data_IF_942723900063
#
_entry.id   IF_942723900063
#
_cell.length_a   1.000
_cell.length_b   1.000
_cell.length_c   1.000
_cell.angle_alpha   90.00
_cell.angle_beta   90.00
_cell.angle_gamma   90.00
#
_symmetry.space_group_name_H-M   'P 1'
#
loop_
_entity.id
_entity.type
_entity.pdbx_description
1 polymer ?
#
# COMPACT_ATOMS: atom_id res chain seq x y z
N UNK A 1 26.36 -4.49 3.05
CA UNK A 1 25.24 -3.49 3.81
C UNK A 1 23.77 -3.59 4.18
N UNK A 2 23.94 -3.61 5.55
CA UNK A 2 22.94 -3.95 6.07
C UNK A 2 21.61 -3.96 5.84
N UNK A 3 20.59 -4.89 5.50
CA UNK A 3 19.32 -4.44 5.25
C UNK A 3 18.23 -4.22 6.30
N UNK A 4 17.60 -3.43 5.90
CA UNK A 4 16.12 -2.88 6.80
C UNK A 4 15.05 -3.82 6.15
N UNK A 5 13.52 -3.37 7.10
CA UNK A 5 12.41 -4.26 6.88
C UNK A 5 11.84 -2.74 6.52
N UNK A 6 11.03 -2.74 5.47
CA UNK A 6 10.34 -2.11 4.92
C UNK A 6 9.02 -2.51 4.74
N UNK A 7 7.53 -1.79 5.34
CA UNK A 7 6.52 -2.03 5.22
C UNK A 7 5.68 -1.52 3.96
N UNK A 8 5.54 -2.13 2.58
CA UNK A 8 5.11 -0.96 1.59
C UNK A 8 3.28 -1.27 1.18
N UNK A 9 3.03 0.00 1.62
CA UNK A 9 1.32 0.22 1.49
C UNK A 9 0.90 -0.08 -0.30
N UNK A 10 0.03 -1.34 -0.75
CA UNK A 10 -0.19 -1.79 -1.58
C UNK A 10 -1.77 -1.64 -1.81
N UNK A 11 -2.13 -0.50 -3.22
CA UNK A 11 -3.44 -0.35 -3.47
C UNK A 11 -4.25 -1.46 -4.05
N UNK A 12 -5.47 -2.18 -4.08
CA UNK A 12 -5.84 -2.78 -4.62
C UNK A 12 -6.43 -2.10 -6.69
N UNK A 13 -6.47 -3.16 -7.25
CA UNK A 13 -6.70 -2.52 -8.19
C UNK A 13 -8.20 -1.76 -8.67
N UNK A 14 -8.52 -0.26 -9.37
CA UNK A 14 -9.81 0.26 -9.64
C UNK A 14 -10.11 0.55 -7.77
N UNK A 15 -9.40 0.73 -6.91
CA UNK A 15 -9.56 0.97 -5.32
C UNK A 15 -8.84 2.13 -4.91
N UNK A 16 -8.08 2.97 -5.86
CA UNK A 16 -7.37 4.12 -5.96
C UNK A 16 -8.12 4.84 -5.38
N UNK A 17 -9.35 5.77 -5.40
CA UNK A 17 -10.32 6.64 -5.07
C UNK A 17 -10.88 5.58 -3.58
N UNK A 18 -11.72 5.01 -3.35
CA UNK A 18 -11.57 4.22 -2.03
C UNK A 18 -10.35 4.21 -1.25
N UNK A 19 -9.66 3.88 -1.45
CA UNK A 19 -7.99 4.07 -0.96
C UNK A 19 -7.60 5.26 -0.36
N UNK A 20 -7.77 6.43 -1.17
CA UNK A 20 -7.37 7.73 -0.30
C UNK A 20 -8.69 7.94 -0.02
N UNK A 21 -9.53 7.90 -0.47
CA UNK A 21 -10.66 8.17 0.93
C UNK A 21 -10.78 7.68 2.63
N UNK A 22 -10.67 6.45 2.49
CA UNK A 22 -10.40 5.60 3.77
C UNK A 22 -9.38 6.26 4.58
N UNK A 23 -8.25 6.52 3.54
CA UNK A 23 -6.75 6.96 4.74
C UNK A 23 -6.24 8.47 4.88
N UNK A 24 -6.90 9.55 3.66
CA UNK A 24 -7.13 10.45 3.89
C UNK A 24 -8.19 11.61 4.61
N UNK A 25 -9.55 11.44 3.76
CA UNK A 25 -10.55 11.16 4.28
C UNK A 25 -11.33 10.53 5.72
N UNK A 26 -11.01 9.70 5.54
CA UNK A 26 -11.25 8.96 6.78
C UNK A 26 -12.32 8.15 6.85
N UNK A 27 -13.01 8.38 5.20
CA UNK A 27 -14.17 7.78 4.87
C UNK A 27 -14.53 6.17 4.97
N UNK A 28 -15.32 5.55 5.68
CA UNK A 28 -15.79 4.44 6.09
C UNK A 28 -16.65 3.88 5.00
N UNK A 29 -17.57 4.58 4.34
CA UNK A 29 -18.38 3.79 2.96
C UNK A 29 -18.24 4.56 1.86
N UNK A 30 -17.99 4.14 0.79
CA UNK A 30 -17.85 4.77 -0.48
C UNK A 30 -19.45 4.81 -0.94
N UNK A 31 -19.72 5.82 -2.15
CA UNK A 31 -21.02 6.12 -2.63
C UNK A 31 -21.80 4.83 -2.83
N UNK A 32 -20.98 3.93 -3.23
CA UNK A 32 -21.89 2.15 -3.79
C UNK A 32 -22.65 1.82 -2.46
N UNK A 33 -22.67 2.48 -1.05
CA UNK A 33 -23.06 1.89 0.30
C UNK A 33 -22.01 0.71 0.83
N UNK A 34 -20.91 0.59 0.38
CA UNK A 34 -20.00 -0.43 0.44
C UNK A 34 -18.78 -0.34 2.10
N UNK A 35 -18.76 -0.82 2.77
CA UNK A 35 -18.03 -0.41 4.03
C UNK A 35 -16.55 -0.47 3.55
N UNK A 36 -15.82 0.44 3.67
CA UNK A 36 -14.05 0.09 3.08
C UNK A 36 -13.71 0.50 4.58
N UNK A 37 -12.44 -0.56 4.32
CA UNK A 37 -11.63 -1.39 5.31
C UNK A 37 -10.43 -0.89 4.76
N UNK A 38 -9.21 -0.90 5.55
CA UNK A 38 -7.64 -1.47 5.48
C UNK A 38 -7.38 -2.38 3.90
N UNK A 39 -7.96 -3.71 4.57
CA UNK A 39 -8.10 -5.07 3.78
C UNK A 39 -8.40 -5.02 2.28
N UNK A 40 -9.74 -4.34 1.99
CA UNK A 40 -10.46 -3.99 1.08
C UNK A 40 -9.55 -2.89 0.06
N UNK A 41 -9.02 -2.25 0.67
CA UNK A 41 -9.06 -0.51 0.02
C UNK A 41 -7.34 -1.10 -0.74
N UNK A 42 -6.85 -1.45 0.07
CA UNK A 42 -5.52 -2.09 0.40
C UNK A 42 -4.56 -3.30 0.73
N UNK A 43 -3.66 -3.23 0.75
CA UNK A 43 -2.87 -4.35 1.93
C UNK A 43 -1.29 -3.91 2.22
N UNK A 44 -0.21 -4.27 3.02
CA UNK A 44 0.77 -3.92 3.60
C UNK A 44 1.92 -5.01 3.42
N UNK A 45 2.56 -4.78 2.49
CA UNK A 45 3.52 -6.10 1.95
C UNK A 45 4.87 -5.75 2.87
N UNK A 46 5.59 -6.43 3.64
CA UNK A 46 6.68 -6.63 4.37
C UNK A 46 7.70 -7.34 3.61
N UNK A 47 8.91 -6.29 3.31
CA UNK A 47 10.16 -7.19 2.69
C UNK A 47 11.48 -6.15 3.31
N UNK A 48 12.59 -6.97 2.91
CA UNK A 48 13.83 -6.95 3.52
C UNK A 48 14.33 -6.22 1.94
N UNK A 49 15.19 -5.18 2.32
CA UNK A 49 15.72 -4.47 1.20
C UNK A 49 16.92 -3.53 1.64
N UNK A 50 17.78 -2.93 0.90
CA UNK A 50 18.34 -1.88 1.25
C UNK A 50 18.12 -0.26 1.21
N UNK A 51 17.07 0.01 0.75
CA UNK A 51 16.45 1.53 1.08
C UNK A 51 15.34 1.06 0.37
N UNK A 52 14.33 2.56 0.35
CA UNK A 52 12.59 2.19 -0.32
C UNK A 52 12.48 1.73 -1.40
N UNK A 53 13.44 2.05 -2.05
CA UNK A 53 13.41 2.31 -4.08
C UNK A 53 13.66 0.59 -4.49
N UNK A 54 14.52 0.19 -3.50
CA UNK A 54 14.05 -1.08 -3.64
C UNK A 54 13.46 -2.12 -3.13
N UNK A 55 12.70 -1.92 -1.85
CA UNK A 55 11.48 -2.45 -1.60
C UNK A 55 10.53 -2.04 -2.06
N UNK A 56 10.09 -0.90 -2.82
CA UNK A 56 9.46 -0.60 -4.04
C UNK A 56 9.46 -1.56 -4.96
N UNK A 57 10.63 -1.65 -5.47
CA UNK A 57 11.31 -2.36 -7.10
C UNK A 57 10.89 -3.85 -6.67
N UNK A 58 10.96 -4.58 -5.61
CA UNK A 58 10.86 -6.03 -5.07
C UNK A 58 8.97 -6.33 -5.32
N UNK A 59 8.48 -5.49 -4.61
CA UNK A 59 7.11 -5.12 -4.01
C UNK A 59 6.35 -5.12 -5.71
N UNK A 60 6.58 -3.85 -6.23
CA UNK A 60 6.21 -4.16 -7.82
C UNK A 60 6.13 -4.94 -8.90
N UNK A 61 7.35 -5.77 -8.51
CA UNK A 61 7.61 -7.24 -9.32
C UNK A 61 6.64 -8.46 -8.85
N UNK A 62 6.69 -8.06 -7.27
CA UNK A 62 5.64 -9.22 -7.23
C UNK A 62 3.90 -9.07 -7.53
N UNK A 63 3.69 -7.92 -7.72
CA UNK A 63 2.39 -7.41 -7.61
C UNK A 63 2.39 -6.63 -8.80
N UNK A 64 2.65 -7.14 -10.02
CA UNK A 64 2.72 -6.22 -11.32
C UNK A 64 1.24 -5.17 -11.85
N UNK A 65 1.23 -4.29 -12.10
CA UNK A 65 0.04 -3.40 -12.29
C UNK A 65 -0.84 -2.95 -10.93
N UNK A 66 -0.51 -3.51 -9.81
CA UNK A 66 -0.84 -2.59 -8.73
C UNK A 66 -0.45 -1.31 -8.43
N UNK A 67 -1.09 -0.37 -7.97
CA UNK A 67 -0.55 1.08 -7.42
C UNK A 67 0.19 0.80 -6.09
N UNK A 68 1.33 1.16 -6.36
CA UNK A 68 1.79 1.20 -4.56
C UNK A 68 1.89 2.97 -3.94
N UNK A 69 1.04 2.77 -2.59
CA UNK A 69 0.82 3.97 -2.01
C UNK A 69 2.10 4.06 -1.44
N UNK A 70 3.42 5.16 -1.87
CA UNK A 70 4.57 5.33 -1.06
C UNK A 70 4.45 6.17 0.09
N UNK A 71 3.35 7.00 0.21
CA UNK A 71 3.19 7.85 1.53
C UNK A 71 2.53 6.82 2.49
N UNK A 72 2.33 5.86 2.36
CA UNK A 72 2.12 4.91 3.44
C UNK A 72 3.11 3.74 3.40
N UNK A 73 4.26 3.99 2.73
CA UNK A 73 5.05 3.52 2.77
C UNK A 73 5.91 3.70 3.81
N UNK A 74 7.05 2.64 4.91
CA UNK A 74 7.68 3.02 5.76
C UNK A 74 8.69 2.45 6.27
N UNK A 75 9.91 2.41 6.75
CA UNK A 75 10.90 1.51 7.17
C UNK A 75 10.19 1.33 8.91
N UNK A 76 10.54 -0.28 9.34
CA UNK A 76 10.25 -0.71 10.42
C UNK A 76 10.99 -1.67 10.69
N UNK A 77 12.26 -1.67 10.07
CA UNK A 77 13.59 -2.24 10.87
C UNK A 77 14.88 -1.56 10.41
#
# INVERSE_FOLDING_TARGET
MVKSTYSISIIREGRERDYRDFWDNGVKVNSNGEELHSDLVGFTEIVEAKNLNEAVSIVQRKHPGLTLARDHSRKIG
#
